data_IF_769138734273
#
_entry.id   IF_769138734273
#
_cell.length_a   1.000
_cell.length_b   1.000
_cell.length_c   1.000
_cell.angle_alpha   90.00
_cell.angle_beta   90.00
_cell.angle_gamma   90.00
#
_symmetry.space_group_name_H-M   'P 1'
#
loop_
_entity.id
_entity.type
_entity.pdbx_description
1 polymer ?
#
# COMPACT_ATOMS: atom_id res chain seq x y z
N UNK A 1 -3.99 52.74 37.88
CA UNK A 1 -3.44 53.78 36.52
C UNK A 1 -3.89 53.81 35.38
N UNK A 2 -4.73 54.35 35.21
CA UNK A 2 -5.51 54.18 34.14
C UNK A 2 -5.02 54.36 32.36
N UNK A 3 -5.06 53.78 31.23
CA UNK A 3 -5.25 54.39 30.18
C UNK A 3 -5.59 53.70 28.82
N UNK A 4 -6.57 53.82 28.48
CA UNK A 4 -7.58 53.46 27.35
C UNK A 4 -6.64 54.41 25.96
N UNK A 5 -6.93 53.33 25.22
CA UNK A 5 -7.22 53.48 23.77
C UNK A 5 -7.34 52.41 22.57
N UNK A 6 -8.89 52.57 22.27
CA UNK A 6 -9.78 53.42 21.14
C UNK A 6 -9.18 52.42 19.68
N UNK A 7 -10.34 51.71 19.34
CA UNK A 7 -10.61 51.23 18.05
C UNK A 7 -11.13 53.02 17.07
N UNK A 8 -10.50 52.35 15.47
CA UNK A 8 -11.21 52.73 14.56
C UNK A 8 -11.60 51.74 13.93
N UNK A 9 -12.79 51.01 13.30
CA UNK A 9 -13.76 51.73 12.67
C UNK A 9 -13.73 52.43 11.25
N UNK A 10 -13.17 51.35 9.92
CA UNK A 10 -14.05 51.75 8.58
C UNK A 10 -14.31 50.47 8.05
N UNK A 11 -15.36 50.50 7.13
CA UNK A 11 -16.49 50.86 6.59
C UNK A 11 -17.03 50.03 5.57
N UNK A 12 -18.71 50.07 5.60
CA UNK A 12 -19.14 49.62 4.41
C UNK A 12 -19.02 50.47 3.25
N UNK A 13 -19.09 48.89 2.49
CA UNK A 13 -19.71 49.13 0.63
C UNK A 13 -20.67 47.98 0.22
N UNK A 14 -22.07 48.33 0.45
CA UNK A 14 -23.22 47.25 -0.54
C UNK A 14 -22.88 47.68 -1.62
N UNK A 15 -23.14 46.37 -2.64
CA UNK A 15 -23.91 46.63 -3.60
C UNK A 15 -24.79 45.71 -4.07
N UNK A 16 -25.73 45.96 -3.71
CA UNK A 16 -27.38 45.89 -4.64
C UNK A 16 -27.45 45.40 -5.96
N UNK A 17 -27.75 44.88 -6.89
CA UNK A 17 -27.78 44.54 -8.51
C UNK A 17 -28.96 43.56 -8.47
N UNK A 18 -29.84 43.99 -8.75
CA UNK A 18 -31.20 43.45 -9.10
C UNK A 18 -31.11 42.53 -10.01
N UNK A 19 -32.54 41.61 -9.98
CA UNK A 19 -33.10 40.90 -10.39
C UNK A 19 -33.62 40.73 -11.81
N UNK A 20 -33.35 39.72 -13.31
CA UNK A 20 -34.13 39.61 -14.11
C UNK A 20 -35.13 37.76 -13.99
N UNK A 21 -35.70 37.62 -13.39
CA UNK A 21 -36.70 36.78 -14.11
C UNK A 21 -36.83 36.57 -15.33
N UNK A 22 -37.07 35.35 -16.12
CA UNK A 22 -37.45 35.05 -17.42
C UNK A 22 -38.14 33.82 -17.37
N UNK A 23 -39.25 34.12 -16.98
CA UNK A 23 -39.98 32.86 -17.49
C UNK A 23 -40.39 33.03 -18.84
N UNK A 24 -40.26 31.95 -19.75
CA UNK A 24 -41.02 30.99 -20.54
C UNK A 24 -41.57 29.70 -20.18
N UNK A 25 -42.80 29.53 -20.59
CA UNK A 25 -43.60 28.75 -20.23
C UNK A 25 -43.90 27.92 -21.62
N UNK A 26 -43.23 26.57 -22.12
CA UNK A 26 -44.14 26.01 -23.18
C UNK A 26 -44.90 24.68 -22.50
N UNK A 27 -46.37 24.90 -22.63
CA UNK A 27 -47.62 23.85 -22.55
C UNK A 27 -47.25 22.56 -22.89
N UNK A 28 -47.45 21.73 -22.42
CA UNK A 28 -47.50 20.50 -22.96
C UNK A 28 -48.77 20.73 -23.78
N UNK A 29 -47.77 19.14 -24.78
CA UNK A 29 -48.77 18.58 -26.03
C UNK A 29 -48.62 16.95 -25.77
N UNK A 30 -49.73 16.25 -25.06
CA UNK A 30 -50.23 15.15 -24.80
C UNK A 30 -50.87 14.78 -26.06
N UNK A 31 -49.86 14.52 -26.76
CA UNK A 31 -50.70 13.12 -28.10
C UNK A 31 -50.25 11.50 -28.02
N UNK A 32 -51.29 10.85 -27.54
CA UNK A 32 -51.07 9.49 -27.53
C UNK A 32 -51.12 9.11 -28.97
N UNK A 33 -50.25 7.95 -29.06
CA UNK A 33 -50.31 7.27 -30.63
C UNK A 33 -49.72 5.99 -30.36
N UNK A 34 -50.70 5.00 -30.28
CA UNK A 34 -50.17 3.51 -30.39
C UNK A 34 -49.16 3.28 -31.94
N UNK A 35 -48.23 2.62 -31.11
CA UNK A 35 -47.54 1.50 -32.39
C UNK A 35 -46.47 0.86 -32.16
N UNK A 36 -46.86 -0.19 -32.05
CA UNK A 36 -46.21 -1.63 -32.08
C UNK A 36 -44.77 -2.04 -31.53
N UNK A 37 -44.84 -2.93 -30.49
CA UNK A 37 -43.81 -3.75 -30.07
C UNK A 37 -42.21 -4.15 -31.00
N UNK A 38 -41.30 -2.92 -30.56
CA UNK A 38 -40.21 -3.77 -30.60
C UNK A 38 -39.64 -4.46 -29.90
N UNK A 39 -39.81 -4.95 -28.70
CA UNK A 39 -38.57 -5.46 -28.08
C UNK A 39 -37.49 -5.95 -28.26
N UNK A 40 -36.27 -5.18 -28.50
CA UNK A 40 -34.64 -5.33 -28.21
C UNK A 40 -34.81 -6.21 -27.45
N UNK A 41 -34.08 -7.55 -27.52
CA UNK A 41 -33.56 -8.36 -26.11
C UNK A 41 -32.59 -6.66 -25.30
N UNK A 42 -32.89 -6.17 -23.98
CA UNK A 42 -31.84 -5.42 -23.51
C UNK A 42 -30.98 -6.87 -23.03
N UNK A 43 -29.47 -6.90 -23.82
CA UNK A 43 -28.14 -7.12 -23.08
C UNK A 43 -28.30 -6.05 -21.94
N UNK A 44 -28.07 -7.00 -20.63
CA UNK A 44 -28.13 -6.54 -19.37
C UNK A 44 -26.63 -6.90 -19.35
N UNK A 45 -25.74 -6.06 -20.15
CA UNK A 45 -24.18 -6.04 -19.80
C UNK A 45 -24.18 -5.77 -18.37
N UNK A 46 -24.17 -7.37 -17.65
CA UNK A 46 -24.10 -7.72 -16.09
C UNK A 46 -22.71 -7.24 -16.04
N UNK A 47 -22.28 -6.23 -15.39
CA UNK A 47 -20.98 -5.72 -15.59
C UNK A 47 -20.16 -6.74 -15.00
N UNK A 48 -18.76 -7.08 -15.62
CA UNK A 48 -18.35 -8.23 -14.73
C UNK A 48 -17.89 -8.37 -13.19
N UNK A 49 -18.06 -8.74 -12.71
CA UNK A 49 -18.17 -8.73 -11.44
C UNK A 49 -16.75 -9.09 -10.81
N UNK A 50 -16.52 -7.82 -10.54
CA UNK A 50 -14.82 -7.61 -10.08
C UNK A 50 -14.33 -8.40 -9.58
N UNK A 51 -13.05 -9.55 -9.91
CA UNK A 51 -12.08 -10.48 -9.87
C UNK A 51 -11.70 -10.22 -8.00
N UNK A 52 -12.32 -11.63 -7.31
CA UNK A 52 -11.75 -11.32 -5.97
C UNK A 52 -10.28 -11.05 -5.92
N UNK A 53 -9.88 -10.30 -5.19
CA UNK A 53 -8.47 -9.93 -5.10
C UNK A 53 -7.84 -11.32 -4.83
N UNK A 54 -6.35 -11.25 -5.62
CA UNK A 54 -5.32 -12.30 -5.32
C UNK A 54 -4.82 -12.44 -3.98
N UNK A 55 -4.91 -13.46 -2.91
CA UNK A 55 -4.62 -13.39 -1.82
C UNK A 55 -5.28 -12.23 -0.57
N UNK A 56 -6.51 -12.15 -1.38
CA UNK A 56 -7.38 -11.13 -0.23
C UNK A 56 -7.15 -10.92 1.28
N UNK A 57 -6.76 -10.31 2.08
CA UNK A 57 -7.03 -10.17 3.71
C UNK A 57 -8.30 -9.62 4.17
N UNK A 58 -8.82 -9.93 4.91
CA UNK A 58 -10.04 -9.08 5.60
C UNK A 58 -9.94 -7.52 5.82
N UNK A 59 -10.68 -6.69 5.36
CA UNK A 59 -10.20 -5.60 5.36
C UNK A 59 -10.57 -4.73 6.36
N UNK A 60 -11.80 -4.93 7.49
CA UNK A 60 -11.90 -4.67 8.82
C UNK A 60 -10.32 -4.93 9.80
N UNK A 61 -9.26 -5.64 9.59
CA UNK A 61 -8.60 -5.86 10.31
C UNK A 61 -7.68 -4.51 9.73
N UNK A 62 -7.55 -3.87 9.04
CA UNK A 62 -6.57 -2.85 8.81
C UNK A 62 -7.60 -1.44 8.45
N UNK A 63 -8.42 -1.51 9.29
CA UNK A 63 -9.43 -0.08 9.60
C UNK A 63 -8.69 0.71 10.32
N UNK A 64 -8.74 2.00 10.06
CA UNK A 64 -8.60 2.73 11.30
C UNK A 64 -9.36 3.02 12.69
N UNK A 65 -8.26 2.88 13.62
CA UNK A 65 -8.73 3.21 14.85
C UNK A 65 -9.78 4.22 15.27
N UNK A 66 -9.74 5.15 14.83
CA UNK A 66 -10.42 6.28 14.66
C UNK A 66 -11.55 6.32 14.78
N UNK A 67 -12.62 5.88 15.01
CA UNK A 67 -14.12 6.18 14.54
C UNK A 67 -14.26 7.67 13.37
N UNK A 68 -13.47 8.06 13.19
CA UNK A 68 -13.93 9.57 12.41
C UNK A 68 -13.81 9.01 11.51
N UNK A 69 -12.26 8.31 11.14
CA UNK A 69 -11.48 8.40 10.04
C UNK A 69 -12.14 6.83 9.38
N UNK A 70 -12.66 6.87 8.05
CA UNK A 70 -13.01 5.90 7.37
C UNK A 70 -11.88 5.97 6.24
N UNK A 71 -11.04 5.17 6.49
CA UNK A 71 -9.64 4.57 5.97
C UNK A 71 -8.68 3.39 6.58
N UNK A 72 -8.19 2.99 5.45
CA UNK A 72 -7.71 1.20 5.81
C UNK A 72 -6.33 1.43 5.42
N UNK A 73 -5.58 1.08 6.49
CA UNK A 73 -3.77 1.53 6.25
C UNK A 73 -3.04 0.52 6.81
N UNK A 74 -1.76 -0.05 6.27
CA UNK A 74 -0.72 -0.90 6.26
C UNK A 74 0.08 -0.27 6.31
N UNK A 75 1.10 -1.35 6.60
CA UNK A 75 2.32 -0.40 6.49
C UNK A 75 3.01 -2.12 6.13
N UNK A 76 3.99 -1.75 4.75
CA UNK A 76 5.08 -3.29 4.82
C UNK A 76 5.80 -3.94 5.72
N UNK A 77 6.06 -5.01 5.69
CA UNK A 77 6.72 -5.98 6.04
C UNK A 77 8.21 -5.32 6.61
N UNK A 78 8.91 -4.68 5.60
CA UNK A 78 10.00 -3.92 5.29
C UNK A 78 10.45 -2.61 5.99
N UNK A 79 8.49 -1.84 6.40
CA UNK A 79 8.60 -0.99 7.29
C UNK A 79 8.87 0.67 6.26
N UNK A 80 9.03 0.63 4.92
CA UNK A 80 9.35 1.75 4.01
C UNK A 80 8.06 2.13 3.42
N UNK A 81 7.05 1.54 3.33
CA UNK A 81 6.26 1.83 2.81
C UNK A 81 4.85 2.28 3.84
N UNK A 82 4.03 2.83 4.49
CA UNK A 82 2.83 3.22 4.45
C UNK A 82 2.11 3.35 3.54
N UNK A 83 0.69 2.64 3.62
CA UNK A 83 -0.33 2.96 2.94
C UNK A 83 -1.40 3.26 2.94
N UNK A 84 -2.40 3.97 2.54
CA UNK A 84 -3.84 3.97 2.82
C UNK A 84 -4.62 4.09 1.66
N UNK A 85 -5.73 3.18 2.10
CA UNK A 85 -6.82 3.83 1.16
C UNK A 85 -8.29 4.44 1.51
N UNK A 86 -8.61 5.60 1.04
CA UNK A 86 -9.28 6.80 1.81
C UNK A 86 -10.34 6.65 1.25
N UNK A 87 -12.01 5.77 1.45
CA UNK A 87 -13.03 5.79 0.29
C UNK A 87 -13.58 7.41 0.44
N UNK A 88 -13.61 7.73 1.60
CA UNK A 88 -14.70 9.55 1.33
C UNK A 88 -13.32 10.25 0.79
N UNK A 89 -11.71 10.26 0.67
CA UNK A 89 -11.24 10.69 -0.90
C UNK A 89 -11.36 10.02 -2.10
N UNK A 90 -11.72 8.85 -2.41
CA UNK A 90 -11.66 8.00 -3.47
C UNK A 90 -10.34 7.96 -3.94
N UNK A 91 -9.50 7.35 -3.09
CA UNK A 91 -7.77 7.28 -3.23
C UNK A 91 -7.59 6.14 -2.59
N UNK A 92 -6.45 5.68 -3.22
CA UNK A 92 -5.00 4.20 -2.50
C UNK A 92 -4.02 5.57 -2.68
N UNK A 93 -2.78 5.17 -1.54
CA UNK A 93 -1.91 6.04 -1.90
C UNK A 93 -1.02 5.44 -1.01
N UNK A 94 0.55 5.22 -0.83
CA UNK A 94 1.89 5.16 -0.33
C UNK A 94 2.49 6.41 0.19
N UNK A 95 3.13 6.32 1.15
CA UNK A 95 4.33 7.38 1.87
C UNK A 95 5.26 6.31 2.44
N UNK A 96 6.92 7.46 2.44
CA UNK A 96 7.37 6.56 3.12
C UNK A 96 7.92 6.41 4.77
N UNK A 97 7.16 7.03 4.70
CA UNK A 97 6.82 7.27 6.31
C UNK A 97 5.57 7.80 7.40
N UNK A 98 5.69 7.46 8.52
CA UNK A 98 4.11 8.18 9.41
C UNK A 98 4.23 9.59 9.67
N UNK A 99 5.15 10.27 8.95
CA UNK A 99 5.12 11.89 9.29
C UNK A 99 5.22 12.53 7.73
N UNK A 100 5.46 13.55 7.69
CA UNK A 100 5.35 14.70 6.67
C UNK A 100 7.07 14.41 6.28
N UNK A 101 7.41 13.88 5.07
CA UNK A 101 9.08 13.69 4.65
C UNK A 101 8.67 13.21 2.99
N UNK A 102 9.89 13.34 2.47
CA UNK A 102 9.79 13.02 1.36
C UNK A 102 9.26 11.59 0.86
N UNK A 103 9.19 10.99 -0.40
CA UNK A 103 9.10 9.82 -0.76
C UNK A 103 10.41 8.97 -1.09
N UNK A 104 11.51 9.77 -1.17
CA UNK A 104 12.79 9.12 -0.73
C UNK A 104 12.84 7.94 -1.97
N UNK A 105 12.49 8.51 -3.10
CA UNK A 105 12.26 7.32 -4.47
C UNK A 105 12.94 7.76 -5.51
N UNK A 106 14.02 7.71 -6.33
CA UNK A 106 14.62 7.92 -7.32
C UNK A 106 13.82 8.65 -8.71
N UNK A 107 14.05 9.65 -9.01
CA UNK A 107 13.08 10.49 -9.87
C UNK A 107 11.51 11.22 -9.64
N UNK A 108 11.58 10.96 -8.65
CA UNK A 108 10.33 12.04 -7.30
C UNK A 108 10.67 12.95 -7.60
N UNK A 109 9.57 13.86 -8.28
CA UNK A 109 9.64 15.12 -9.20
C UNK A 109 9.10 16.19 -7.57
N UNK A 110 9.77 17.31 -7.78
CA UNK A 110 9.53 18.32 -6.76
C UNK A 110 7.79 18.81 -7.48
N UNK A 111 7.15 18.65 -6.56
CA UNK A 111 5.91 19.55 -6.63
C UNK A 111 5.31 20.77 -5.68
N UNK A 112 4.51 21.30 -5.85
CA UNK A 112 4.18 22.70 -5.31
C UNK A 112 3.36 21.99 -3.65
N UNK A 113 3.94 22.90 -2.90
CA UNK A 113 3.70 22.26 -1.26
C UNK A 113 2.90 23.60 -1.05
N UNK A 114 1.42 22.20 -0.44
CA UNK A 114 0.16 22.53 0.00
C UNK A 114 0.05 24.19 0.41
N UNK A 115 1.00 24.56 1.06
CA UNK A 115 0.75 25.90 2.33
C UNK A 115 1.53 27.00 1.55
N UNK A 116 1.69 26.95 0.47
CA UNK A 116 2.48 27.76 -0.61
C UNK A 116 3.55 28.67 -0.73
N UNK A 117 4.32 27.45 0.27
CA UNK A 117 6.04 27.43 0.15
C UNK A 117 6.45 27.10 -1.04
N UNK A 118 7.90 26.78 -1.10
CA UNK A 118 8.53 26.24 -2.19
C UNK A 118 8.35 25.06 -2.35
N UNK A 119 8.49 24.52 -3.77
CA UNK A 119 8.28 23.18 -4.28
C UNK A 119 9.44 22.30 -3.03
N UNK A 120 8.52 21.20 -2.82
CA UNK A 120 9.41 19.98 -2.14
C UNK A 120 9.32 18.80 -3.09
N UNK A 121 10.06 17.82 -2.58
CA UNK A 121 9.45 16.54 -3.09
C UNK A 121 8.30 16.05 -2.14
N UNK A 122 7.75 15.38 -3.77
CA UNK A 122 6.20 14.62 -3.50
C UNK A 122 6.70 13.95 -1.82
N UNK A 123 5.90 13.65 -1.36
CA UNK A 123 5.49 12.69 -0.09
C UNK A 123 4.41 11.57 -0.32
N UNK A 124 3.87 11.96 -1.34
CA UNK A 124 2.89 10.20 -1.55
C UNK A 124 2.80 10.18 -2.67
N UNK A 125 2.66 9.10 -3.31
CA UNK A 125 2.32 8.31 -4.70
C UNK A 125 1.04 8.14 -4.67
N UNK A 126 -0.31 7.84 -5.57
CA UNK A 126 -1.32 8.27 -5.51
C UNK A 126 -1.75 7.85 -6.65
N UNK A 127 -3.19 6.86 -6.24
CA UNK A 127 -3.89 6.80 -7.69
C UNK A 127 -5.64 7.45 -7.24
N UNK A 128 -6.42 7.86 -7.53
CA UNK A 128 -7.48 8.71 -7.26
C UNK A 128 -8.80 8.06 -8.51
N UNK A 129 -9.73 7.73 -8.21
CA UNK A 129 -10.45 7.01 -8.54
C UNK A 129 -10.94 8.30 -9.98
N UNK A 130 -11.07 7.21 -11.39
CA UNK A 130 -11.13 7.89 -12.45
C UNK A 130 -9.84 8.64 -13.59
N UNK A 131 -8.47 8.55 -12.65
CA UNK A 131 -7.57 9.86 -12.98
C UNK A 131 -6.44 8.80 -12.82
N UNK A 132 -5.26 9.50 -13.83
CA UNK A 132 -3.65 9.12 -14.23
C UNK A 132 -3.29 8.64 -12.49
N UNK A 133 -2.51 7.53 -11.77
CA UNK A 133 -2.05 7.68 -10.96
C UNK A 133 -0.70 8.91 -11.19
N UNK A 134 -0.75 9.57 -10.04
CA UNK A 134 0.37 10.49 -10.20
C UNK A 134 1.24 10.86 -8.46
N UNK A 135 2.19 11.61 -8.50
CA UNK A 135 3.18 12.33 -6.89
C UNK A 135 2.06 13.13 -6.49
N UNK A 136 2.04 13.72 -5.52
CA UNK A 136 1.50 14.20 -4.18
C UNK A 136 2.13 14.67 -3.27
N UNK A 137 1.73 15.82 -2.83
CA UNK A 137 2.20 16.62 -1.59
C UNK A 137 0.63 17.38 -0.88
N UNK A 138 0.52 15.83 0.36
CA UNK A 138 -0.04 16.41 1.26
C UNK A 138 0.36 16.89 2.94
N UNK A 139 1.75 16.96 3.23
CA UNK A 139 2.36 17.72 4.35
C UNK A 139 1.22 17.19 5.41
N UNK A 140 1.35 15.98 5.29
CA UNK A 140 0.44 15.22 6.63
C UNK A 140 0.80 13.37 6.09
N UNK A 141 0.48 12.74 7.11
CA UNK A 141 0.22 11.31 7.19
C UNK A 141 -0.75 10.77 6.18
N UNK A 142 -0.35 9.79 5.51
CA UNK A 142 -1.51 9.16 4.68
C UNK A 142 -2.10 8.49 5.75
N UNK A 143 -2.07 8.09 7.01
CA UNK A 143 -3.05 7.42 7.91
C UNK A 143 -2.01 7.45 9.44
N UNK A 144 -3.05 7.40 9.75
CA UNK A 144 -2.52 7.20 11.53
C UNK A 144 -1.25 6.42 12.01
N UNK A 145 -0.37 7.09 12.80
CA UNK A 145 0.85 6.25 13.87
C UNK A 145 -0.03 5.06 14.20
N UNK A 146 0.60 3.68 13.83
CA UNK A 146 0.18 2.19 14.09
C UNK A 146 -1.02 1.93 12.87
N UNK A 147 -0.70 1.67 11.71
CA UNK A 147 -0.98 0.85 10.69
C UNK A 147 -0.49 -0.72 11.23
N UNK A 148 -1.27 -1.62 10.56
CA UNK A 148 -0.89 -3.20 10.75
C UNK A 148 -0.22 -3.32 9.42
N UNK A 149 0.78 -4.43 9.98
CA UNK A 149 1.71 -4.96 9.21
C UNK A 149 0.78 -5.43 7.68
N UNK A 150 0.73 -5.49 6.72
CA UNK A 150 -0.12 -6.30 5.40
C UNK A 150 1.19 -7.38 5.21
N UNK A 151 1.24 -8.35 4.74
CA UNK A 151 2.21 -9.34 4.67
C UNK A 151 2.55 -9.17 3.24
N UNK A 152 3.99 -9.90 2.63
CA UNK A 152 4.05 -10.22 1.34
C UNK A 152 2.87 -11.40 1.25
N UNK A 153 3.24 -10.75 -0.54
CA UNK A 153 1.96 -11.86 -1.34
C UNK A 153 0.61 -12.13 -1.06
N UNK A 154 0.26 -10.54 -0.33
CA UNK A 154 -1.55 -9.82 0.48
C UNK A 154 -1.84 -9.13 -0.59
N UNK A 155 -3.14 -9.10 -0.49
CA UNK A 155 -4.14 -7.83 -1.15
C UNK A 155 -5.08 -7.43 -0.11
N UNK A 156 -4.82 -6.04 -0.21
CA UNK A 156 -6.10 -5.33 0.72
C UNK A 156 -6.93 -4.87 0.06
N UNK A 157 -7.62 -5.35 -0.56
CA UNK A 157 -9.06 -4.82 -1.14
C UNK A 157 -10.32 -4.33 -0.44
N UNK A 158 -10.72 -3.09 -0.83
CA UNK A 158 -12.04 -2.13 -0.13
C UNK A 158 -11.81 -0.95 -0.96
N UNK A 159 -13.61 -0.79 -1.34
CA UNK A 159 -14.02 0.33 -1.91
C UNK A 159 -13.72 0.74 -3.31
N UNK A 160 -13.24 -0.36 -4.00
CA UNK A 160 -12.97 -0.63 -5.83
C UNK A 160 -11.56 -0.32 -5.42
N UNK A 161 -10.91 -0.08 -4.69
CA UNK A 161 -9.14 -0.31 -4.53
C UNK A 161 -8.70 -1.34 -4.23
N UNK A 162 -7.71 -1.62 -4.64
CA UNK A 162 -6.58 -2.95 -4.31
C UNK A 162 -5.40 -2.50 -4.20
N UNK A 163 -4.43 -2.93 -3.15
CA UNK A 163 -3.40 -2.66 -2.90
C UNK A 163 -2.98 -4.11 -2.44
N UNK A 164 -1.80 -4.59 -3.05
CA UNK A 164 -0.71 -5.57 -3.03
C UNK A 164 0.59 -5.07 -2.36
N UNK A 165 0.91 -6.02 -1.46
CA UNK A 165 2.71 -5.80 -0.92
C UNK A 165 3.49 -7.19 -1.58
N UNK A 166 4.22 -6.62 -2.37
CA UNK A 166 5.38 -7.70 -3.33
C UNK A 166 6.59 -7.23 -2.42
N UNK A 167 7.33 -8.21 -2.67
CA UNK A 167 8.70 -7.82 -2.18
C UNK A 167 9.51 -6.96 -2.87
N UNK A 168 8.81 -6.71 -4.41
CA UNK A 168 9.74 -5.77 -5.04
C UNK A 168 9.21 -4.68 -5.23
N UNK A 169 7.79 -3.87 -3.90
CA UNK A 169 7.18 -3.28 -3.87
C UNK A 169 5.73 -3.07 -3.54
N UNK A 170 5.46 -1.96 -3.36
CA UNK A 170 3.64 -1.82 -3.34
C UNK A 170 3.08 -1.61 -4.42
N UNK A 171 1.79 -2.39 -4.98
CA UNK A 171 1.51 -1.85 -5.94
C UNK A 171 -0.15 -0.98 -5.56
N UNK A 172 -0.76 -0.30 -5.71
CA UNK A 172 -1.99 -0.38 -5.76
C UNK A 172 -2.58 0.31 -6.81
N UNK A 173 -4.04 -0.05 -7.21
CA UNK A 173 -4.85 0.24 -7.99
C UNK A 173 -6.41 0.86 -7.80
N UNK A 174 -7.04 1.60 -8.78
CA UNK A 174 -8.58 1.64 -8.95
C UNK A 174 -8.96 0.19 -9.65
N UNK A 175 -9.53 -0.34 -9.41
CA UNK A 175 -9.97 -1.59 -9.87
C UNK A 175 -11.28 -1.72 -10.70
N UNK A 176 -11.86 -0.35 -11.05
CA UNK A 176 -12.44 0.19 -12.10
C UNK A 176 -12.21 0.07 -13.11
N UNK A 177 -10.94 1.22 -13.23
CA UNK A 177 -9.90 1.44 -14.40
C UNK A 177 -8.64 0.73 -14.72
N UNK A 178 -8.26 -0.32 -13.79
CA UNK A 178 -6.97 -0.74 -13.62
C UNK A 178 -5.48 0.24 -13.70
N UNK A 179 -6.23 1.38 -13.62
CA UNK A 179 -5.09 2.35 -13.25
C UNK A 179 -4.37 2.27 -11.90
N UNK A 180 -2.93 2.64 -11.70
CA UNK A 180 -2.56 1.99 -10.64
C UNK A 180 -0.75 2.57 -10.65
N UNK A 181 -0.25 2.38 -9.52
CA UNK A 181 1.15 2.61 -9.83
C UNK A 181 1.67 1.46 -8.64
N UNK A 182 2.82 1.17 -8.88
CA UNK A 182 4.01 0.35 -8.36
C UNK A 182 5.22 1.20 -7.50
N UNK A 183 5.71 0.85 -6.49
CA UNK A 183 6.70 1.65 -5.94
C UNK A 183 7.47 0.73 -5.03
N UNK A 184 8.86 1.05 -5.33
CA UNK A 184 9.89 0.19 -4.23
C UNK A 184 11.40 1.19 -3.98
N UNK A 185 12.07 0.95 -3.68
CA UNK A 185 13.05 1.72 -3.17
C UNK A 185 13.85 1.69 -4.09
N UNK A 186 13.78 1.00 -5.19
CA UNK A 186 14.47 1.47 -6.57
C UNK A 186 14.33 2.26 -7.53
N UNK A 187 12.64 2.91 -7.42
CA UNK A 187 12.06 3.82 -8.28
C UNK A 187 10.51 3.32 -7.81
N UNK A 188 10.24 3.46 -8.94
CA UNK A 188 8.10 3.59 -8.88
C UNK A 188 7.79 3.56 -10.80
N UNK A 189 6.64 2.92 -11.01
CA UNK A 189 6.15 2.91 -12.60
C UNK A 189 4.56 3.39 -11.96
N UNK A 190 3.63 3.74 -13.14
CA UNK A 190 2.70 4.27 -12.80
C UNK A 190 1.92 3.32 -13.90
N UNK A 191 1.95 1.98 -13.48
CA UNK A 191 1.60 0.86 -13.59
C UNK A 191 1.39 0.02 -12.13
N UNK A 192 0.21 -0.94 -12.26
CA UNK A 192 0.01 -1.84 -11.23
C UNK A 192 0.52 -3.06 -11.52
N UNK A 193 1.28 -3.63 -10.09
CA UNK A 193 2.35 -4.75 -10.80
C UNK A 193 1.20 -6.07 -9.92
N UNK A 194 0.33 -7.00 -10.58
CA UNK A 194 -0.39 -7.99 -10.02
C UNK A 194 0.52 -9.10 -8.99
N UNK A 195 0.02 -9.32 -8.23
CA UNK A 195 1.05 -10.46 -7.38
C UNK A 195 0.81 -11.64 -8.52
N UNK A 196 2.42 -12.29 -8.82
CA UNK A 196 2.00 -13.79 -9.80
C UNK A 196 1.17 -14.91 -8.91
N UNK A 197 0.46 -15.14 -9.94
CA UNK A 197 -0.52 -16.32 -9.72
C UNK A 197 0.42 -17.73 -10.59
N UNK A 198 0.83 -18.59 -9.47
CA UNK A 198 1.19 -19.32 -9.86
C UNK A 198 -0.02 -20.17 -11.00
N UNK A 199 -0.02 -20.33 -11.90
CA UNK A 199 -1.20 -21.05 -13.04
C UNK A 199 -0.17 -22.50 -12.78
N UNK A 200 -1.59 -23.69 -12.48
CA UNK A 200 -1.07 -25.01 -12.46
C UNK A 200 -0.60 -25.67 -13.78
N UNK A 201 0.80 -25.45 -14.00
CA UNK A 201 1.38 -26.06 -14.89
C UNK A 201 0.69 -27.94 -15.14
N UNK A 202 0.04 -28.31 -16.03
CA UNK A 202 -0.05 -29.31 -16.47
C UNK A 202 1.37 -30.24 -16.65
N UNK A 203 1.35 -30.96 -15.29
CA UNK A 203 2.74 -32.20 -15.11
C UNK A 203 2.82 -32.96 -16.16
N UNK A 204 4.01 -33.12 -16.74
CA UNK A 204 4.31 -34.41 -17.33
C UNK A 204 4.77 -34.88 -15.82
N UNK A 205 4.52 -36.57 -16.50
CA UNK A 205 4.60 -37.63 -15.15
C UNK A 205 5.99 -37.89 -14.11
N UNK A 206 5.14 -38.05 -13.04
CA UNK A 206 6.18 -37.96 -12.06
C UNK A 206 6.81 -39.19 -11.96
N UNK A 207 8.13 -39.30 -11.70
CA UNK A 207 8.86 -40.21 -11.67
C UNK A 207 9.45 -40.51 -10.49
N UNK A 208 9.12 -41.60 -9.24
CA UNK A 208 9.35 -41.50 -7.94
C UNK A 208 10.69 -41.48 -7.44
N UNK A 209 11.04 -40.90 -6.29
CA UNK A 209 12.10 -40.28 -5.86
C UNK A 209 13.61 -40.90 -5.20
N UNK A 210 14.59 -39.84 -5.74
CA UNK A 210 15.88 -39.90 -4.96
C UNK A 210 15.92 -38.96 -4.31
N UNK A 211 16.25 -39.29 -2.81
CA UNK A 211 16.62 -38.15 -2.02
C UNK A 211 17.74 -37.10 -2.34
N UNK A 212 16.89 -35.54 -3.00
CA UNK A 212 17.12 -34.72 -3.38
C UNK A 212 17.39 -33.61 -2.51
N UNK A 213 18.53 -32.42 -2.40
CA UNK A 213 19.03 -31.61 -1.38
C UNK A 213 17.58 -30.43 -1.65
N UNK A 214 17.34 -29.90 -0.36
CA UNK A 214 16.56 -28.86 -0.34
C UNK A 214 16.47 -27.73 -1.58
N UNK A 215 15.09 -27.80 -2.45
CA UNK A 215 14.56 -27.31 -3.27
C UNK A 215 15.11 -25.68 -3.12
N UNK A 216 16.52 -25.49 -3.65
CA UNK A 216 16.58 -23.93 -4.46
C UNK A 216 15.08 -23.49 -5.32
N UNK A 217 14.45 -23.15 -5.25
CA UNK A 217 13.16 -22.54 -5.60
C UNK A 217 14.32 -21.84 -6.67
N UNK A 218 13.36 -22.29 -7.71
CA UNK A 218 13.54 -21.48 -9.12
C UNK A 218 14.68 -20.35 -9.14
N UNK A 219 15.41 -19.75 -9.66
CA UNK A 219 15.91 -18.46 -10.46
C UNK A 219 14.74 -17.60 -10.61
N UNK A 220 13.95 -16.66 -9.76
CA UNK A 220 13.71 -15.53 -9.56
C UNK A 220 12.77 -15.35 -8.44
N UNK A 221 12.53 -16.29 -7.50
CA UNK A 221 12.01 -16.19 -6.16
C UNK A 221 12.95 -15.48 -4.92
N UNK A 222 12.62 -14.64 -4.53
CA UNK A 222 13.35 -13.91 -3.59
C UNK A 222 13.07 -14.65 -2.19
N UNK A 223 11.91 -15.27 -1.89
CA UNK A 223 11.68 -16.28 -0.86
C UNK A 223 12.26 -17.84 -0.94
N UNK A 224 12.86 -17.94 0.22
CA UNK A 224 13.54 -19.19 0.64
C UNK A 224 13.18 -20.15 1.46
N UNK A 225 11.89 -19.69 2.13
CA UNK A 225 11.15 -20.90 2.74
C UNK A 225 10.74 -20.76 3.96
N UNK A 226 10.68 -21.50 4.90
CA UNK A 226 10.73 -21.15 6.02
C UNK A 226 11.74 -21.49 6.65
N UNK A 227 12.22 -20.82 8.16
CA UNK A 227 13.08 -20.90 9.16
C UNK A 227 11.90 -21.29 10.49
N UNK A 228 12.31 -22.21 11.08
CA UNK A 228 11.11 -22.07 12.79
C UNK A 228 12.05 -20.98 14.00
N UNK A 229 11.28 -20.04 13.91
CA UNK A 229 10.98 -19.56 15.40
C UNK A 229 11.96 -19.90 16.87
N UNK A 230 13.56 -20.22 17.39
CA UNK A 230 13.45 -21.26 18.26
C UNK A 230 12.98 -21.05 19.16
N UNK A 231 12.07 -19.95 19.85
CA UNK A 231 11.85 -19.82 20.62
C UNK A 231 9.78 -20.26 20.86
N UNK A 232 9.28 -20.29 19.55
CA UNK A 232 7.87 -20.63 19.52
C UNK A 232 7.75 -21.60 18.84
N UNK A 233 9.10 -22.44 18.01
CA UNK A 233 8.65 -23.46 17.31
C UNK A 233 7.89 -22.66 16.00
N UNK A 234 7.36 -22.09 15.52
CA UNK A 234 6.48 -21.21 14.59
C UNK A 234 7.31 -21.13 13.33
N UNK A 235 6.39 -21.23 12.11
CA UNK A 235 7.55 -21.08 10.76
C UNK A 235 7.58 -19.58 10.66
N UNK A 236 8.96 -18.91 9.85
CA UNK A 236 9.25 -17.80 9.70
C UNK A 236 9.56 -17.95 8.07
N UNK A 237 8.72 -17.54 7.39
CA UNK A 237 9.05 -17.24 5.63
C UNK A 237 10.55 -16.18 5.56
N UNK A 238 11.50 -17.02 4.96
CA UNK A 238 12.64 -15.89 4.79
C UNK A 238 12.83 -15.45 3.46
N UNK A 239 12.76 -14.01 3.30
CA UNK A 239 12.96 -13.36 2.07
C UNK A 239 14.23 -12.68 1.69
N UNK A 240 14.70 -12.42 0.75
CA UNK A 240 15.99 -11.83 0.82
C UNK A 240 15.76 -10.15 -0.41
N UNK A 241 15.28 -9.26 0.53
CA UNK A 241 14.98 -8.15 0.65
C UNK A 241 15.80 -6.70 -0.37
N UNK A 242 17.11 -7.35 -0.32
CA UNK A 242 18.04 -6.35 -1.68
C UNK A 242 19.36 -7.52 -1.82
N UNK A 243 19.84 -7.28 -3.05
CA UNK A 243 21.16 -7.82 -3.06
C UNK A 243 20.89 -9.59 -3.45
N UNK A 244 21.92 -10.18 -4.20
CA UNK A 244 22.46 -11.29 -4.38
C UNK A 244 22.26 -12.29 -4.03
N UNK A 245 22.36 -12.49 -2.45
CA UNK A 245 22.20 -13.24 -1.91
C UNK A 245 21.41 -14.80 -1.73
N UNK A 246 22.06 -15.84 -1.63
CA UNK A 246 21.29 -17.41 -1.87
C UNK A 246 20.53 -17.28 -0.96
N UNK A 247 19.36 -18.46 -1.07
CA UNK A 247 18.66 -18.71 -0.25
C UNK A 247 19.42 -19.52 1.39
N UNK A 248 20.73 -20.33 0.90
CA UNK A 248 20.80 -21.34 1.67
C UNK A 248 21.84 -20.31 2.55
N UNK A 249 22.33 -19.04 2.15
CA UNK A 249 22.90 -18.13 2.61
C UNK A 249 22.47 -17.04 3.52
N UNK A 250 21.16 -16.88 3.40
CA UNK A 250 20.24 -16.25 4.05
C UNK A 250 19.25 -17.12 5.29
N UNK A 251 19.52 -18.63 5.02
CA UNK A 251 19.12 -19.23 6.23
C UNK A 251 20.40 -19.77 6.80
N UNK A 252 21.19 -19.91 6.61
CA UNK A 252 22.56 -19.75 7.30
C UNK A 252 22.36 -18.73 8.21
N UNK A 253 22.38 -17.48 7.76
CA UNK A 253 22.56 -15.83 8.67
C UNK A 253 21.30 -15.81 9.19
N UNK A 254 20.35 -16.62 9.29
CA UNK A 254 19.12 -16.00 10.24
C UNK A 254 19.54 -17.20 11.14
N UNK A 255 19.46 -18.55 11.09
CA UNK A 255 19.89 -19.30 12.14
C UNK A 255 20.67 -18.84 13.21
N UNK A 256 22.16 -18.51 12.33
CA UNK A 256 23.62 -17.68 13.43
C UNK A 256 22.42 -16.61 14.09
N UNK A 257 21.91 -15.62 13.61
CA UNK A 257 20.69 -14.74 14.49
C UNK A 257 20.17 -15.58 15.51
N UNK A 258 19.43 -16.50 15.60
CA UNK A 258 18.78 -16.80 16.38
C UNK A 258 19.00 -17.66 17.38
N UNK A 259 20.42 -17.93 17.50
CA UNK A 259 21.54 -18.88 18.01
C UNK A 259 22.32 -18.08 19.03
N UNK A 260 22.18 -16.19 18.75
CA UNK A 260 22.93 -15.31 19.17
C UNK A 260 22.34 -15.02 20.62
N UNK A 261 22.95 -14.92 21.98
CA UNK A 261 22.51 -14.89 23.09
C UNK A 261 21.84 -13.52 23.29
N UNK A 262 22.32 -12.06 22.66
CA UNK A 262 21.67 -11.30 23.07
C UNK A 262 20.91 -10.49 21.85
N UNK A 263 20.12 -11.75 21.14
CA UNK A 263 18.90 -11.28 20.17
C UNK A 263 17.39 -10.31 20.30
N UNK A 264 17.35 -10.45 21.71
CA UNK A 264 16.62 -9.71 21.78
C UNK A 264 16.54 -8.04 21.96
N UNK A 265 17.73 -7.62 21.63
CA UNK A 265 18.02 -6.48 21.56
C UNK A 265 17.56 -5.73 20.82
N UNK A 266 16.98 -4.64 20.47
CA UNK A 266 15.64 -4.13 19.00
C UNK A 266 16.88 -3.68 18.04
N UNK A 267 18.75 -3.50 17.92
CA UNK A 267 19.18 -3.70 16.77
C UNK A 267 20.15 -4.80 17.45
N UNK A 268 20.99 -5.57 16.71
CA UNK A 268 21.55 -6.65 16.90
C UNK A 268 22.64 -6.60 15.12
N UNK A 269 24.18 -6.94 15.84
CA UNK A 269 25.17 -6.65 14.54
C UNK A 269 25.70 -7.99 15.21
N UNK A 270 26.10 -8.59 13.98
CA UNK A 270 27.09 -9.72 13.86
C UNK A 270 27.62 -10.00 12.57
N UNK A 271 28.67 -10.56 12.30
CA UNK A 271 29.05 -10.82 10.95
C UNK A 271 29.65 -10.13 10.29
N UNK A 272 29.42 -8.34 10.11
CA UNK A 272 28.88 -7.88 9.31
C UNK A 272 27.14 -7.53 8.91
N UNK A 273 26.37 -8.48 9.78
CA UNK A 273 24.95 -8.12 9.82
C UNK A 273 24.25 -6.89 10.94
N UNK A 274 23.83 -6.32 10.23
CA UNK A 274 22.88 -5.63 11.45
C UNK A 274 21.71 -5.95 11.24
N UNK A 275 21.10 -6.99 12.33
CA UNK A 275 19.61 -7.33 12.58
C UNK A 275 18.60 -6.46 13.60
N UNK A 276 17.32 -5.66 12.44
CA UNK A 276 16.68 -5.16 13.43
C UNK A 276 14.91 -6.04 13.73
N UNK A 277 14.68 -5.65 14.89
CA UNK A 277 13.05 -6.21 15.42
C UNK A 277 12.32 -5.49 14.63
N UNK A 278 11.47 -5.51 14.08
CA UNK A 278 9.87 -4.73 13.51
C UNK A 278 8.87 -5.35 13.83
N UNK A 279 8.43 -4.57 15.07
CA UNK A 279 7.22 -4.80 15.86
C UNK A 279 6.98 -4.47 17.04
N UNK A 280 5.67 -4.43 18.26
CA UNK A 280 6.24 -4.52 19.20
C UNK A 280 5.95 -5.37 19.96
N UNK A 281 7.06 -5.74 20.98
CA UNK A 281 7.52 -7.01 21.68
C UNK A 281 6.10 -7.50 22.11
N UNK A 282 5.23 -7.15 22.53
CA UNK A 282 4.17 -7.55 22.73
C UNK A 282 3.39 -8.70 21.70
N UNK A 283 3.63 -9.13 20.74
CA UNK A 283 3.19 -9.27 19.36
C UNK A 283 3.85 -10.78 19.26
N UNK A 284 4.15 -11.19 20.27
CA UNK A 284 4.87 -11.98 20.01
C UNK A 284 4.26 -13.78 20.60
N UNK A 285 2.96 -13.67 20.26
CA UNK A 285 1.90 -14.36 19.49
C UNK A 285 1.89 -15.00 18.21
N UNK A 286 2.02 -13.83 17.35
CA UNK A 286 2.05 -14.11 15.67
C UNK A 286 3.29 -14.52 15.30
N UNK A 287 4.11 -13.45 15.64
CA UNK A 287 5.88 -13.55 15.29
C UNK A 287 6.38 -12.43 14.88
N UNK A 288 7.64 -11.95 15.43
CA UNK A 288 8.25 -10.61 14.83
C UNK A 288 8.81 -10.86 13.54
N UNK A 289 8.73 -9.67 12.88
CA UNK A 289 9.64 -9.53 11.49
C UNK A 289 10.98 -9.27 12.06
N UNK A 290 12.36 -9.96 11.36
CA UNK A 290 13.63 -9.56 11.76
C UNK A 290 13.45 -8.93 10.56
N UNK A 291 14.63 -7.66 10.27
CA UNK A 291 15.10 -7.24 9.18
C UNK A 291 16.52 -7.47 9.37
N UNK A 292 17.49 -8.13 8.62
CA UNK A 292 18.80 -7.89 8.44
C UNK A 292 19.60 -7.34 7.88
N UNK A 293 20.45 -6.74 7.76
CA UNK A 293 21.35 -5.76 6.44
C UNK A 293 22.70 -5.85 6.94
N UNK A 294 23.27 -6.01 5.67
CA UNK A 294 24.82 -6.32 5.64
C UNK A 294 25.55 -5.09 4.81
N UNK A 295 26.63 -4.83 5.03
CA UNK A 295 27.77 -3.81 4.90
C UNK A 295 27.58 -4.03 3.12
N UNK A 296 27.46 -4.70 2.61
CA UNK A 296 27.05 -4.68 0.91
C UNK A 296 25.83 -4.06 0.37
N UNK A 297 24.63 -3.81 1.33
CA UNK A 297 23.27 -3.71 0.95
C UNK A 297 22.36 -4.78 0.83
N UNK A 298 22.98 -5.86 0.68
CA UNK A 298 22.24 -7.16 0.93
C UNK A 298 21.10 -7.32 2.25
N UNK A 299 19.85 -7.12 2.28
CA UNK A 299 18.56 -7.54 2.62
C UNK A 299 17.55 -8.94 3.08
N UNK A 300 17.85 -9.17 4.18
CA UNK A 300 16.80 -10.69 4.67
C UNK A 300 15.73 -10.31 5.25
N UNK A 301 14.71 -10.43 5.66
CA UNK A 301 13.77 -10.63 6.80
C UNK A 301 13.24 -11.79 6.44
N UNK A 302 12.57 -12.37 8.08
CA UNK A 302 11.94 -13.50 8.45
C UNK A 302 10.64 -12.91 8.64
N UNK A 303 9.58 -13.41 8.81
CA UNK A 303 8.48 -12.84 8.93
C UNK A 303 7.36 -14.28 9.11
N UNK A 304 6.64 -13.95 10.62
CA UNK A 304 6.04 -15.80 10.57
C UNK A 304 4.77 -15.56 9.42
#
# INVERSE_FOLDING_TARGET
MTRIRLRPAVALASIAGASTLFLAACTQDASSTEGTESAAPSASDEAPAAEAPVNGVDAKVYASSDPETDAYGFVTPSGKWQCAIIPTRNVAGCASHPTAGPLGVPGAPQIASPDGGPPAEANLIAVEAGKEPSFQNWNQTVFPANAKVLPYDTTLAIDGFSCNVQFSGVSCREDATDKGFTISTSGYKFEFTPIPVSLPSASPAQIAPTAAPLPQQARGSNQCGPVAYPETGKPATVVIVKGTLRCDEAHAMLTKYFAAPDKNEPVYSFDGWECRLAGDPGSAEIGYTINCTDDNGNTVVAQP
#
